data_IF_273331446083
#
_entry.id   IF_273331446083
#
_cell.length_a   1.000
_cell.length_b   1.000
_cell.length_c   1.000
_cell.angle_alpha   90.00
_cell.angle_beta   90.00
_cell.angle_gamma   90.00
#
_symmetry.space_group_name_H-M   'P 1'
#
loop_
_entity.id
_entity.type
_entity.pdbx_description
1 polymer ?
#
# COMPACT_ATOMS: atom_id res chain seq x y z
N UNK A 1 18.95 -3.06 2.89
CA UNK A 1 17.90 -2.73 3.93
C UNK A 1 17.74 -4.07 4.33
N UNK A 2 16.70 -3.83 5.59
CA UNK A 2 16.47 -4.57 6.41
C UNK A 2 15.15 -4.01 7.10
N UNK A 3 14.22 -4.92 7.09
CA UNK A 3 12.92 -4.67 7.49
C UNK A 3 12.96 -5.08 9.20
N UNK A 4 12.46 -3.90 9.56
CA UNK A 4 12.00 -3.59 11.32
C UNK A 4 10.30 -3.35 11.21
N UNK A 5 10.33 -3.74 12.52
CA UNK A 5 8.92 -3.34 13.07
C UNK A 5 8.64 -2.28 13.37
N UNK A 6 7.81 -1.89 13.04
CA UNK A 6 7.04 -0.25 13.20
C UNK A 6 6.02 -0.12 14.10
N UNK A 7 5.98 1.28 14.81
CA UNK A 7 4.49 1.20 15.49
C UNK A 7 3.85 2.18 14.72
N UNK A 8 2.54 2.12 14.86
CA UNK A 8 1.71 2.80 14.07
C UNK A 8 1.99 4.15 14.14
N UNK A 9 1.99 5.32 15.04
CA UNK A 9 2.25 6.38 15.09
C UNK A 9 3.61 6.75 14.62
N UNK A 10 4.48 6.18 14.60
CA UNK A 10 5.45 6.55 13.90
C UNK A 10 5.68 5.89 12.83
N UNK A 11 4.68 5.12 12.16
CA UNK A 11 4.34 4.66 10.60
C UNK A 11 3.90 6.23 10.03
N UNK A 12 2.60 6.81 10.87
CA UNK A 12 1.76 7.58 10.32
C UNK A 12 2.48 9.28 10.45
N UNK A 13 3.49 9.39 11.50
CA UNK A 13 4.53 10.46 11.31
C UNK A 13 5.61 10.63 10.08
N UNK A 14 5.72 9.11 9.77
CA UNK A 14 6.94 9.34 8.56
C UNK A 14 6.10 9.77 7.60
N UNK A 15 4.72 9.24 7.25
CA UNK A 15 3.96 9.26 5.79
C UNK A 15 3.76 10.83 6.05
N UNK A 16 2.89 11.55 7.08
CA UNK A 16 3.00 12.86 7.21
C UNK A 16 4.17 13.77 6.89
N UNK A 17 5.44 13.05 7.12
CA UNK A 17 6.63 13.95 6.87
C UNK A 17 7.01 13.94 5.12
N UNK A 18 6.92 12.93 4.69
CA UNK A 18 6.93 12.75 3.15
C UNK A 18 6.26 12.36 2.12
N UNK A 19 4.56 12.52 2.45
CA UNK A 19 3.97 12.22 1.54
C UNK A 19 2.23 13.15 1.87
N UNK A 20 2.94 14.71 1.50
CA UNK A 20 1.98 15.63 1.73
C UNK A 20 0.12 15.61 1.43
N UNK A 21 -0.10 14.28 0.87
CA UNK A 21 -1.32 14.52 0.54
C UNK A 21 -2.16 13.58 0.91
N UNK A 22 -2.08 12.66 1.96
CA UNK A 22 -2.33 11.27 2.42
C UNK A 22 -2.46 11.20 4.24
N UNK A 23 -3.49 11.41 4.13
CA UNK A 23 -3.94 11.49 6.12
C UNK A 23 -3.71 9.75 6.54
N UNK A 24 -3.06 10.49 7.83
CA UNK A 24 -2.84 9.21 8.26
C UNK A 24 -4.08 7.58 8.30
N UNK A 25 -3.36 6.85 8.03
CA UNK A 25 -3.90 5.69 8.05
C UNK A 25 -4.76 5.23 10.06
N UNK A 26 -5.84 4.90 10.14
CA UNK A 26 -6.43 4.74 11.43
C UNK A 26 -6.16 3.51 11.93
N UNK A 27 -6.07 1.98 10.65
CA UNK A 27 -5.88 0.91 11.35
C UNK A 27 -5.19 0.18 10.43
N UNK A 28 -4.40 -0.96 10.54
CA UNK A 28 -3.89 -1.68 9.60
C UNK A 28 -3.75 -2.56 10.49
N UNK A 29 -3.63 -4.02 9.50
CA UNK A 29 -3.33 -5.18 10.34
C UNK A 29 -1.85 -5.23 10.44
N UNK A 30 -0.72 -5.06 9.87
CA UNK A 30 0.50 -4.93 10.14
C UNK A 30 1.41 -3.63 9.43
N UNK A 31 2.54 -3.64 9.52
CA UNK A 31 3.07 -2.36 9.07
C UNK A 31 4.48 -2.54 9.53
N UNK A 32 5.41 -2.15 8.34
CA UNK A 32 6.81 -2.63 8.80
C UNK A 32 7.68 -1.41 7.78
N UNK A 33 9.13 -1.10 8.30
CA UNK A 33 9.64 0.19 8.33
C UNK A 33 10.67 -0.58 7.36
N UNK A 34 11.29 -0.34 6.38
CA UNK A 34 12.79 -0.33 5.81
C UNK A 34 14.11 0.50 6.42
N UNK A 35 14.87 0.27 6.49
CA UNK A 35 16.45 0.89 7.16
C UNK A 35 17.26 0.63 6.35
N UNK A 36 18.07 1.60 5.83
CA UNK A 36 19.30 1.31 5.30
C UNK A 36 20.43 2.40 5.86
N UNK A 37 21.67 1.65 5.95
CA UNK A 37 22.59 2.39 6.93
C UNK A 37 21.99 3.02 8.23
N UNK A 38 21.16 2.22 9.05
CA UNK A 38 20.55 2.54 10.05
C UNK A 38 19.62 3.79 10.20
N UNK A 39 19.45 4.33 9.12
CA UNK A 39 18.64 5.38 8.56
C UNK A 39 17.20 4.77 8.04
N UNK A 40 16.16 5.25 8.67
CA UNK A 40 14.70 4.99 8.15
C UNK A 40 14.23 5.41 6.83
N UNK A 41 14.32 4.74 5.63
CA UNK A 41 14.29 5.42 4.04
C UNK A 41 12.40 4.87 3.80
N UNK A 42 11.34 4.16 4.74
CA UNK A 42 10.74 3.86 4.07
C UNK A 42 9.28 3.22 5.01
N UNK A 43 7.95 3.07 4.75
CA UNK A 43 7.34 2.13 5.57
C UNK A 43 6.38 1.90 3.93
N UNK A 44 5.42 0.40 5.09
CA UNK A 44 4.37 -0.36 4.23
C UNK A 44 3.79 -0.44 5.15
N UNK A 45 1.98 -0.30 5.22
CA UNK A 45 0.89 -0.47 5.99
C UNK A 45 0.13 -1.41 4.65
N UNK A 46 0.19 -2.68 5.77
CA UNK A 46 -1.35 -3.59 4.82
C UNK A 46 -2.26 -4.05 5.52
N UNK A 47 -4.08 -3.42 5.14
CA UNK A 47 -5.11 -3.41 5.74
C UNK A 47 -5.90 -4.26 5.11
N UNK A 48 -7.34 -4.14 5.49
CA UNK A 48 -8.61 -4.93 4.84
C UNK A 48 -8.69 -3.75 3.35
N UNK A 49 -8.90 -4.74 2.49
CA UNK A 49 -9.05 -4.11 1.11
C UNK A 49 -10.29 -2.78 1.51
N UNK A 50 -10.17 -1.51 0.68
CA UNK A 50 -11.09 -0.42 0.59
C UNK A 50 -11.82 -0.88 0.32
N UNK A 51 -12.34 -1.73 -0.89
CA UNK A 51 -13.04 -1.89 -1.71
C UNK A 51 -14.07 -3.30 -1.06
N UNK A 52 -15.23 -3.33 -0.62
CA UNK A 52 -15.65 -4.32 0.12
C UNK A 52 -15.91 -5.55 -1.00
N UNK A 53 -16.50 -5.59 -2.24
CA UNK A 53 -16.13 -6.41 -3.17
C UNK A 53 -15.05 -7.50 -2.76
N UNK A 54 -13.82 -6.67 -2.46
CA UNK A 54 -12.28 -7.56 -2.46
C UNK A 54 -12.14 -8.24 -1.28
N UNK A 55 -13.07 -7.32 0.12
CA UNK A 55 -13.03 -7.91 1.40
C UNK A 55 -13.24 -9.11 2.18
N UNK A 56 -13.03 -10.00 1.45
CA UNK A 56 -13.74 -11.45 1.43
C UNK A 56 -12.45 -12.23 1.97
N UNK A 57 -11.55 -11.79 3.12
CA UNK A 57 -10.94 -12.33 4.32
C UNK A 57 -9.84 -13.49 3.64
N UNK A 58 -9.45 -13.25 2.36
CA UNK A 58 -8.75 -14.02 1.87
C UNK A 58 -7.43 -13.12 0.76
N UNK A 59 -8.25 -11.79 1.15
CA UNK A 59 -7.27 -10.60 0.18
C UNK A 59 -6.98 -9.64 0.84
N UNK A 60 -5.57 -9.32 0.90
CA UNK A 60 -5.13 -8.21 1.61
C UNK A 60 -4.38 -6.68 0.84
N UNK A 61 -4.73 -5.36 1.24
CA UNK A 61 -4.12 -4.49 0.68
C UNK A 61 -3.35 -3.65 1.04
N UNK A 62 -2.15 -3.22 0.51
CA UNK A 62 -1.50 -2.56 0.67
C UNK A 62 -1.75 -0.92 0.62
N UNK A 63 -2.28 -0.05 1.55
CA UNK A 63 -2.69 0.92 1.91
C UNK A 63 -1.99 2.17 1.87
N UNK A 64 -0.69 1.41 2.31
CA UNK A 64 0.71 2.75 2.24
C UNK A 64 1.66 2.73 1.89
N UNK A 65 2.17 2.83 0.90
CA UNK A 65 3.87 2.85 0.89
C UNK A 65 4.10 4.09 0.85
N UNK A 66 5.28 4.42 1.46
CA UNK A 66 6.01 5.39 1.42
C UNK A 66 7.36 5.64 1.58
N UNK A 67 8.16 6.42 0.64
CA UNK A 67 9.64 5.65 0.75
C UNK A 67 10.51 7.58 0.78
N UNK A 68 11.39 7.46 1.60
CA UNK A 68 12.16 9.24 0.61
C UNK A 68 12.74 9.10 -0.51
N UNK A 69 12.34 8.28 -1.94
CA UNK A 69 13.55 8.05 -2.64
C UNK A 69 14.18 7.22 -2.86
N UNK A 70 15.11 6.47 -1.85
CA UNK A 70 15.73 5.48 -1.55
C UNK A 70 15.90 4.52 -2.29
N UNK A 71 16.61 4.34 -3.26
CA UNK A 71 16.83 3.48 -4.42
C UNK A 71 16.18 1.71 -4.16
N UNK A 72 15.55 1.04 -4.81
CA UNK A 72 15.14 -0.28 -4.00
C UNK A 72 14.21 0.01 -2.83
N UNK A 73 14.27 1.41 -2.38
CA UNK A 73 13.48 0.81 -0.93
C UNK A 73 11.95 0.41 -1.15
N UNK A 74 11.15 1.16 -2.47
CA UNK A 74 9.67 1.01 -2.38
C UNK A 74 9.80 -0.80 -3.08
N UNK A 75 10.41 -1.51 -3.62
CA UNK A 75 10.36 -2.75 -4.32
C UNK A 75 10.72 -3.73 -3.11
N UNK A 76 11.38 -3.24 -2.31
CA UNK A 76 11.78 -4.21 -1.08
C UNK A 76 10.34 -4.40 0.00
N UNK A 77 9.95 -3.06 0.09
CA UNK A 77 8.90 -2.79 1.42
C UNK A 77 7.61 -3.83 0.21
N UNK A 78 7.56 -3.97 -0.53
CA UNK A 78 5.78 -4.33 -1.32
C UNK A 78 6.75 -6.18 -1.48
N UNK A 79 7.94 -6.21 -1.76
CA UNK A 79 8.58 -8.12 -0.92
C UNK A 79 7.98 -8.49 0.01
N UNK A 80 8.37 -7.17 0.99
CA UNK A 80 8.38 -7.89 2.32
C UNK A 80 6.97 -7.72 2.75
N UNK A 81 6.22 -6.91 2.04
CA UNK A 81 4.73 -7.62 2.84
C UNK A 81 4.13 -8.32 1.90
N UNK A 82 4.72 -8.60 0.40
CA UNK A 82 4.17 -10.42 0.72
C UNK A 82 4.43 -10.92 1.16
N UNK A 83 5.47 -11.37 1.48
CA UNK A 83 5.79 -12.38 2.16
C UNK A 83 5.32 -12.69 3.50
N UNK A 84 5.51 -11.83 4.32
CA UNK A 84 4.44 -11.72 5.41
C UNK A 84 2.92 -12.00 5.23
N UNK A 85 2.00 -11.56 4.18
CA UNK A 85 0.65 -12.07 3.79
C UNK A 85 0.97 -13.10 3.46
N UNK A 86 1.88 -13.95 2.82
CA UNK A 86 1.89 -15.26 2.50
C UNK A 86 1.85 -16.10 4.27
N UNK A 87 2.56 -15.61 4.93
CA UNK A 87 2.39 -16.23 6.11
C UNK A 87 1.89 -16.43 6.68
N UNK A 88 0.87 -15.00 6.90
CA UNK A 88 -0.03 -14.83 7.36
C UNK A 88 -1.60 -15.95 7.15
N UNK A 89 -1.72 -16.51 6.06
CA UNK A 89 -2.51 -17.11 4.95
C UNK A 89 -3.77 -16.89 3.73
N UNK A 90 -2.77 -15.14 3.84
CA UNK A 90 -3.78 -14.91 2.83
C UNK A 90 -3.69 -15.07 1.22
N UNK A 91 -4.42 -15.40 0.81
CA UNK A 91 -4.46 -16.12 -1.11
C UNK A 91 -3.65 -15.10 -1.85
N UNK A 92 -3.79 -13.67 -1.58
CA UNK A 92 -3.30 -12.77 -2.30
C UNK A 92 -3.14 -11.33 -1.59
N UNK A 93 -2.23 -10.23 -2.47
CA UNK A 93 -2.13 -9.15 -1.72
C UNK A 93 -2.21 -8.20 -3.04
N UNK A 94 -2.80 -7.00 -3.04
CA UNK A 94 -3.33 -5.51 -3.69
C UNK A 94 -3.07 -4.75 -3.40
N UNK A 95 -2.72 -4.26 -4.58
CA UNK A 95 -2.60 -2.09 -4.13
C UNK A 95 -2.81 -1.60 -5.11
N UNK A 96 -3.54 -0.27 -5.12
CA UNK A 96 -3.69 0.87 -6.38
C UNK A 96 -2.36 1.89 -6.37
N UNK A 97 -1.92 2.09 -7.28
CA UNK A 97 -1.11 3.21 -7.92
C UNK A 97 -2.26 4.20 -9.51
N UNK A 98 -1.58 5.07 -8.75
CA UNK A 98 -2.10 5.86 -10.21
C UNK A 98 -1.90 5.36 -11.75
N UNK A 99 -3.02 5.92 -12.56
CA UNK A 99 -2.56 5.27 -14.08
C UNK A 99 -1.20 6.02 -14.49
N UNK A 100 -0.93 7.16 -14.37
CA UNK A 100 0.38 7.82 -14.56
C UNK A 100 1.72 7.25 -13.82
N UNK A 101 1.54 6.38 -12.96
CA UNK A 101 2.73 5.68 -12.39
C UNK A 101 3.28 4.37 -12.92
N UNK A 102 4.26 4.03 -13.43
CA UNK A 102 4.72 3.28 -13.96
C UNK A 102 4.55 1.78 -13.49
N UNK A 103 5.01 2.17 -12.42
CA UNK A 103 4.47 0.53 -11.65
C UNK A 103 5.77 -0.32 -11.89
N UNK A 104 6.71 0.59 -11.78
CA UNK A 104 8.33 0.03 -11.97
C UNK A 104 8.51 -1.16 -10.69
N UNK A 105 8.27 -0.60 -9.91
CA UNK A 105 8.75 -1.23 -8.18
C UNK A 105 7.78 -1.89 -8.21
N UNK A 106 6.56 -2.30 -8.38
CA UNK A 106 5.92 -3.55 -8.30
C UNK A 106 6.08 -4.73 -8.82
N UNK A 107 6.64 -4.57 -10.29
CA UNK A 107 6.63 -5.25 -11.59
C UNK A 107 8.81 -5.78 -10.68
N UNK A 108 9.42 -5.08 -10.23
CA UNK A 108 10.27 -4.89 -9.57
C UNK A 108 10.34 -6.34 -8.35
N UNK A 109 9.08 -5.80 -7.82
CA UNK A 109 9.09 -6.69 -6.69
C UNK A 109 8.08 -8.21 -7.19
N UNK A 110 7.88 -8.71 -8.36
CA UNK A 110 7.40 -9.32 -8.90
C UNK A 110 5.53 -9.58 -8.73
N UNK A 111 4.91 -8.34 -8.70
CA UNK A 111 3.67 -7.90 -9.21
C UNK A 111 3.26 -8.03 -10.12
N UNK A 112 1.82 -8.25 -10.47
CA UNK A 112 1.42 -8.28 -12.31
C UNK A 112 0.24 -6.95 -11.89
N UNK A 113 0.00 -6.38 -13.01
CA UNK A 113 -0.72 -5.57 -13.14
C UNK A 113 -2.27 -6.29 -13.88
N UNK A 114 -3.65 -6.61 -12.69
CA UNK A 114 -4.12 -7.31 -12.71
C UNK A 114 -5.40 -6.22 -13.76
N UNK A 115 -5.26 -4.78 -13.34
CA UNK A 115 -6.35 -4.03 -14.46
C UNK A 115 -5.72 -2.81 -14.50
N UNK A 116 -5.77 -2.21 -15.41
CA UNK A 116 -5.36 -1.06 -15.75
C UNK A 116 -5.94 0.27 -15.47
N UNK A 117 -7.34 -0.09 -15.57
CA UNK A 117 -8.05 0.45 -14.83
C UNK A 117 -8.76 0.38 -14.11
N UNK A 118 -8.79 0.54 -12.85
CA UNK A 118 -9.39 0.04 -11.46
C UNK A 118 -9.94 1.08 -10.79
N UNK A 119 -11.12 1.35 -10.66
CA UNK A 119 -11.77 2.42 -10.21
C UNK A 119 -11.51 3.84 -10.35
N UNK A 120 -11.12 4.74 -9.36
CA UNK A 120 -11.25 6.04 -9.23
C UNK A 120 -12.65 6.90 -8.79
N UNK A 121 -12.50 8.24 -8.78
CA UNK A 121 -13.30 8.66 -8.16
C UNK A 121 -13.93 8.95 -7.22
N UNK A 122 -14.84 9.87 -6.44
CA UNK A 122 -15.48 9.76 -5.21
C UNK A 122 -16.63 8.42 -4.68
N UNK A 123 -16.11 8.09 -3.57
CA UNK A 123 -17.20 7.13 -3.17
C UNK A 123 -18.43 7.93 -2.47
N UNK A 124 -18.17 9.13 -2.11
CA UNK A 124 -19.35 9.84 -2.04
C UNK A 124 -20.74 9.90 -2.73
N UNK A 125 -21.87 9.43 -2.06
CA UNK A 125 -23.38 9.52 -2.93
C UNK A 125 -24.46 10.20 -2.00
N UNK A 126 -25.56 10.68 -2.37
CA UNK A 126 -26.76 11.27 -1.88
C UNK A 126 -27.45 10.56 -0.38
N UNK A 127 -26.93 9.56 -0.56
CA UNK A 127 -27.86 8.87 0.53
C UNK A 127 -26.43 8.58 2.08
N UNK A 128 -25.25 9.02 1.19
CA UNK A 128 -23.78 9.03 2.08
C UNK A 128 -22.70 9.68 1.81
N UNK A 129 -23.23 10.90 2.34
CA UNK A 129 -22.23 11.87 2.10
C UNK A 129 -20.48 11.23 2.83
N UNK A 130 -19.58 11.62 1.79
CA UNK A 130 -18.21 11.70 2.27
C UNK A 130 -17.05 12.66 1.58
N UNK A 131 -16.81 13.16 2.27
CA UNK A 131 -15.41 13.88 2.23
C UNK A 131 -13.94 13.50 2.07
N UNK A 132 -13.13 13.22 0.67
CA UNK A 132 -12.43 12.53 0.33
C UNK A 132 -11.28 13.77 -0.13
N UNK A 133 -10.23 13.39 0.93
CA UNK A 133 -8.58 14.29 0.46
C UNK A 133 -8.32 13.64 -0.55
N UNK A 134 -8.14 12.06 -0.64
CA UNK A 134 -7.55 10.89 -1.42
C UNK A 134 -7.67 11.32 -3.54
N UNK A 135 -7.01 11.10 -4.02
CA UNK A 135 -6.71 11.51 -5.41
C UNK A 135 -7.77 10.63 -5.96
N UNK A 136 -8.85 11.27 -6.86
CA UNK A 136 -9.92 11.06 -7.53
C UNK A 136 -10.13 10.36 -8.89
N UNK A 137 -8.43 10.54 -9.22
CA UNK A 137 -7.95 10.12 -10.87
C UNK A 137 -7.84 8.48 -10.61
N UNK A 138 -7.96 8.31 -12.05
CA UNK A 138 -7.92 6.85 -12.43
C UNK A 138 -6.89 6.25 -11.94
N UNK A 139 -7.30 4.40 -10.74
CA UNK A 139 -5.77 4.13 -10.96
C UNK A 139 -5.69 2.52 -11.84
N UNK A 140 -4.63 2.18 -11.35
CA UNK A 140 -4.25 0.48 -11.93
C UNK A 140 -4.21 -0.23 -10.50
N UNK A 141 -4.73 -1.53 -10.79
CA UNK A 141 -4.84 -2.23 -9.28
C UNK A 141 -3.69 -3.30 -10.08
N UNK A 142 -2.71 -3.81 -8.32
CA UNK A 142 -1.86 -4.78 -8.91
C UNK A 142 -2.09 -5.46 -7.86
N UNK A 143 -1.64 -6.66 -8.47
CA UNK A 143 -1.69 -8.03 -7.44
C UNK A 143 -0.73 -8.87 -7.45
N UNK A 144 -0.17 -9.65 -6.33
CA UNK A 144 0.76 -10.64 -5.95
C UNK A 144 -0.40 -11.49 -5.55
N UNK A 145 -0.45 -12.60 -6.30
CA UNK A 145 -0.62 -14.00 -5.65
C UNK A 145 0.16 -15.02 -4.64
N UNK A 146 -0.40 -15.85 -3.67
CA UNK A 146 1.11 -16.03 -2.11
C UNK A 146 0.88 -17.16 -2.37
N UNK A 147 -0.07 -18.01 -2.95
CA UNK A 147 0.06 -19.65 -3.48
C UNK A 147 0.83 -19.76 -4.20
#
# INVERSE_FOLDING_TARGET
MKAVPIELKAANEYVAQNHRHHSPVYRDKFRVACTEHDRMCGVIQCGRPVSRHLDDGKTLEVTRCCTDGTDNACSFLYGRAARIAKEMGYERIITYILISESGASLKAAGWECEKVIAGGGSWDTPARRRHTTAPQCKKQRWIKKLV
#
